data_IF_319048514546
#
_entry.id   IF_319048514546
#
_cell.length_a   1.000
_cell.length_b   1.000
_cell.length_c   1.000
_cell.angle_alpha   90.00
_cell.angle_beta   90.00
_cell.angle_gamma   90.00
#
_symmetry.space_group_name_H-M   'P 1'
#
loop_
_entity.id
_entity.type
_entity.pdbx_description
1 polymer ?
#
# COMPACT_ATOMS: atom_id res chain seq x y z
N UNK A 1 21.73 4.93 -26.25
CA UNK A 1 19.97 4.70 -25.63
C UNK A 1 19.84 5.77 -25.63
N UNK A 2 18.75 6.40 -26.51
CA UNK A 2 18.04 7.31 -26.85
C UNK A 2 16.78 7.56 -25.33
N UNK A 3 16.85 7.88 -24.59
CA UNK A 3 16.16 8.42 -23.42
C UNK A 3 14.95 8.77 -23.88
N UNK A 4 13.57 7.77 -23.46
CA UNK A 4 12.13 8.61 -24.02
C UNK A 4 11.89 9.40 -23.64
N UNK A 5 10.95 10.64 -24.39
CA UNK A 5 10.63 11.93 -23.59
C UNK A 5 9.55 11.79 -22.71
N UNK A 6 9.93 12.38 -21.59
CA UNK A 6 9.09 12.90 -20.23
C UNK A 6 7.71 12.20 -20.39
N UNK A 7 7.28 12.89 -21.65
CA UNK A 7 5.35 12.53 -22.15
C UNK A 7 5.36 10.87 -22.08
N UNK A 8 6.17 10.53 -23.14
CA UNK A 8 6.46 9.48 -23.65
C UNK A 8 6.74 8.29 -21.83
N UNK A 9 7.33 8.61 -21.30
CA UNK A 9 7.93 7.58 -20.15
C UNK A 9 6.65 7.67 -19.26
N UNK A 10 5.46 9.26 -19.26
CA UNK A 10 4.47 9.18 -18.08
C UNK A 10 3.37 8.05 -19.27
N UNK A 11 3.25 8.46 -20.30
CA UNK A 11 2.14 7.68 -21.00
C UNK A 11 2.37 6.10 -20.86
N UNK A 12 4.13 5.41 -21.12
CA UNK A 12 3.84 4.31 -20.83
C UNK A 12 3.64 3.77 -19.40
N UNK A 13 4.26 4.70 -18.31
CA UNK A 13 4.22 4.51 -16.88
C UNK A 13 2.83 3.99 -16.57
N UNK A 14 1.72 5.38 -16.76
CA UNK A 14 0.32 5.33 -17.03
C UNK A 14 -0.24 3.94 -17.64
N UNK A 15 -0.13 3.64 -18.71
CA UNK A 15 -0.45 2.06 -18.94
C UNK A 15 -0.22 0.90 -18.57
N UNK A 16 1.09 1.06 -17.91
CA UNK A 16 1.48 -0.10 -17.01
C UNK A 16 0.93 0.01 -15.71
N UNK A 17 0.92 1.52 -14.99
CA UNK A 17 0.06 1.28 -13.34
C UNK A 17 -1.43 1.06 -13.89
N UNK A 18 -1.89 1.64 -14.83
CA UNK A 18 -3.68 1.37 -14.66
C UNK A 18 -4.04 0.51 -16.05
N UNK A 19 -3.75 0.15 -16.62
CA UNK A 19 -4.04 -0.41 -17.69
C UNK A 19 -5.06 0.37 -18.68
N UNK A 20 -6.17 -0.09 -18.90
CA UNK A 20 -7.33 0.75 -19.04
C UNK A 20 -8.50 1.24 -18.26
N UNK A 21 -8.03 1.34 -16.83
CA UNK A 21 -8.39 1.87 -15.69
C UNK A 21 -8.14 3.39 -16.07
N UNK A 22 -9.35 4.32 -15.61
CA UNK A 22 -8.58 5.37 -15.26
C UNK A 22 -8.15 5.71 -14.31
N UNK A 23 -7.36 6.12 -14.03
CA UNK A 23 -6.65 6.96 -13.14
C UNK A 23 -7.03 7.99 -12.30
N UNK A 24 -7.99 8.70 -13.20
CA UNK A 24 -8.84 9.84 -11.82
C UNK A 24 -9.76 9.24 -11.28
N UNK A 25 -10.24 8.05 -11.46
CA UNK A 25 -10.99 7.01 -10.60
C UNK A 25 -10.02 6.66 -9.39
N UNK A 26 -8.72 6.34 -9.80
CA UNK A 26 -8.46 5.71 -8.70
C UNK A 26 -6.60 6.47 -8.61
N UNK A 27 -7.23 7.67 -7.53
CA UNK A 27 -6.39 8.80 -7.34
C UNK A 27 -5.19 8.49 -6.55
N UNK A 28 -5.25 7.13 -5.23
CA UNK A 28 -3.69 6.88 -5.02
C UNK A 28 -3.00 5.38 -5.94
N UNK A 29 -3.11 5.01 -7.13
CA UNK A 29 -2.30 4.16 -8.08
C UNK A 29 -1.89 5.52 -8.30
N UNK A 30 -3.17 6.79 -8.65
CA UNK A 30 -1.82 7.78 -9.68
C UNK A 30 -0.72 8.47 -8.51
N UNK A 31 -1.34 8.71 -7.26
CA UNK A 31 -0.19 9.30 -6.31
C UNK A 31 0.71 8.24 -6.46
N UNK A 32 0.68 6.73 -6.46
CA UNK A 32 1.93 5.89 -5.86
C UNK A 32 3.12 6.01 -7.51
N UNK A 33 1.82 6.61 -8.68
CA UNK A 33 2.10 6.55 -9.95
C UNK A 33 3.51 7.69 -9.95
N UNK A 34 2.87 8.70 -9.87
CA UNK A 34 3.41 9.84 -9.63
C UNK A 34 4.85 9.87 -8.63
N UNK A 35 4.91 9.01 -7.59
CA UNK A 35 5.82 9.11 -6.68
C UNK A 35 6.99 7.70 -7.48
N UNK A 36 6.39 7.09 -8.09
CA UNK A 36 7.50 6.21 -8.87
C UNK A 36 8.17 6.72 -9.71
N UNK A 37 7.46 7.92 -10.48
CA UNK A 37 8.59 8.68 -11.41
C UNK A 37 9.12 9.67 -11.24
N UNK A 38 9.01 10.09 -9.84
CA UNK A 38 9.54 11.38 -9.14
C UNK A 38 10.86 10.72 -8.47
N UNK A 39 10.55 9.73 -7.44
CA UNK A 39 12.08 9.37 -6.51
C UNK A 39 12.84 8.38 -6.61
N UNK A 40 12.50 7.57 -7.69
CA UNK A 40 13.23 5.75 -7.96
C UNK A 40 13.49 5.42 -9.37
N UNK A 41 14.79 5.17 -8.70
CA UNK A 41 15.93 4.55 -9.89
C UNK A 41 15.46 3.00 -10.04
N UNK A 42 14.79 2.36 -9.38
CA UNK A 42 14.69 1.08 -9.19
C UNK A 42 13.18 0.92 -9.73
N UNK A 43 13.07 0.57 -10.98
CA UNK A 43 11.71 0.30 -11.23
C UNK A 43 11.25 -1.44 -10.80
N UNK A 44 11.93 -1.81 -10.45
CA UNK A 44 11.99 -3.42 -9.92
C UNK A 44 11.06 -3.75 -8.56
N UNK A 45 12.12 -2.76 -7.47
CA UNK A 45 11.32 -2.68 -6.77
C UNK A 45 9.48 -2.00 -6.62
N UNK A 46 9.62 -1.10 -7.56
CA UNK A 46 8.19 -0.04 -8.01
C UNK A 46 6.90 -1.46 -8.42
N UNK A 47 7.73 -2.52 -9.00
CA UNK A 47 6.60 -3.64 -9.96
C UNK A 47 6.77 -4.44 -8.65
N UNK A 48 7.29 -4.43 -7.50
CA UNK A 48 6.97 -5.52 -6.80
C UNK A 48 5.96 -4.41 -5.64
N UNK A 49 5.67 -3.63 -5.28
CA UNK A 49 4.87 -2.85 -4.53
C UNK A 49 4.15 -3.10 -5.22
N UNK A 50 3.24 -2.55 -6.71
CA UNK A 50 2.18 -2.60 -7.34
C UNK A 50 2.00 -4.10 -7.69
N UNK A 51 2.48 -5.19 -7.87
CA UNK A 51 1.88 -6.52 -8.01
C UNK A 51 1.32 -6.36 -6.58
N UNK A 52 2.32 -6.40 -5.14
CA UNK A 52 1.46 -6.92 -4.11
C UNK A 52 0.27 -6.05 -3.68
N UNK A 53 0.28 -4.49 -3.99
CA UNK A 53 -1.03 -3.92 -3.86
C UNK A 53 -2.14 -4.26 -4.96
N UNK A 54 -1.71 -4.65 -6.04
CA UNK A 54 -2.51 -5.47 -6.91
C UNK A 54 -3.58 -6.95 -6.45
N UNK A 55 -2.33 -7.68 -5.49
CA UNK A 55 -2.42 -8.81 -5.23
C UNK A 55 -3.40 -8.84 -3.82
N UNK A 56 -3.42 -7.54 -3.16
CA UNK A 56 -4.14 -7.04 -1.80
C UNK A 56 -5.34 -6.54 -2.09
N UNK A 57 -5.57 -5.94 -3.01
CA UNK A 57 -6.94 -5.59 -3.71
C UNK A 57 -7.71 -6.53 -4.15
N UNK A 58 -7.28 -7.81 -4.92
CA UNK A 58 -8.31 -8.70 -5.45
C UNK A 58 -8.33 -9.30 -4.37
N UNK A 59 -7.54 -9.83 -3.24
CA UNK A 59 -8.06 -10.68 -2.21
C UNK A 59 -8.88 -10.30 -1.52
N UNK A 60 -8.74 -8.52 -1.03
CA UNK A 60 -10.16 -7.96 -0.63
C UNK A 60 -11.65 -7.93 -1.30
N UNK A 61 -11.52 -8.08 -2.98
CA UNK A 61 -12.63 -7.79 -3.45
C UNK A 61 -13.41 -9.81 -3.46
N UNK A 62 -12.57 -10.79 -4.02
CA UNK A 62 -12.54 -11.89 -3.39
C UNK A 62 -12.95 -12.19 -2.33
N UNK A 63 -12.69 -12.26 -1.02
CA UNK A 63 -13.33 -11.90 0.23
C UNK A 63 -14.54 -11.18 0.84
N UNK A 64 -14.50 -9.81 0.34
CA UNK A 64 -15.64 -9.13 0.98
C UNK A 64 -16.45 -8.54 0.23
N UNK A 65 -16.22 -8.55 -1.57
CA UNK A 65 -17.28 -7.96 -2.37
C UNK A 65 -16.47 -6.42 -2.98
N UNK A 66 -16.08 -5.99 -2.07
CA UNK A 66 -15.42 -4.83 -1.93
C UNK A 66 -13.69 -4.21 -1.89
N UNK A 67 -13.83 -3.26 -2.50
CA UNK A 67 -12.61 -2.60 -2.80
C UNK A 67 -12.37 -2.25 -0.91
N UNK A 68 -10.72 -2.61 -0.66
CA UNK A 68 -10.23 -2.32 0.51
C UNK A 68 -10.75 -0.81 1.37
N UNK A 69 -10.55 0.01 0.18
CA UNK A 69 -10.79 1.56 1.00
C UNK A 69 -12.22 1.97 1.11
N UNK A 70 -12.77 1.16 0.01
CA UNK A 70 -14.64 1.17 0.45
C UNK A 70 -14.62 0.74 2.34
N UNK A 71 -14.23 -0.43 2.23
CA UNK A 71 -14.12 -0.91 3.80
C UNK A 71 -13.74 0.07 4.78
N UNK A 72 -12.37 0.78 4.62
CA UNK A 72 -11.64 1.69 5.33
C UNK A 72 -13.20 2.68 5.63
N UNK A 73 -13.05 3.28 4.50
CA UNK A 73 -14.31 4.76 4.86
C UNK A 73 -15.18 4.16 5.37
N UNK A 74 -15.91 2.80 5.10
CA UNK A 74 -17.23 2.55 6.27
C UNK A 74 -16.70 2.10 7.55
N UNK A 75 -15.60 2.53 8.31
CA UNK A 75 -14.81 2.23 9.38
C UNK A 75 -15.10 0.62 9.44
N UNK A 76 -14.75 -0.42 8.69
CA UNK A 76 -14.13 -1.69 8.65
C UNK A 76 -12.76 -1.43 9.01
N UNK A 77 -12.15 -2.29 9.60
CA UNK A 77 -10.85 -2.25 9.31
C UNK A 77 -10.20 -3.73 8.64
N UNK A 78 -9.24 -3.05 7.68
CA UNK A 78 -8.77 -4.16 7.07
C UNK A 78 -7.52 -4.75 7.45
N UNK A 79 -7.06 -5.75 7.71
CA UNK A 79 -5.58 -6.63 7.32
C UNK A 79 -5.13 -6.54 6.09
N UNK A 80 -3.67 -6.04 6.18
CA UNK A 80 -2.42 -6.32 5.44
C UNK A 80 -1.44 -6.48 5.26
N UNK A 81 -0.65 -7.92 4.79
CA UNK A 81 0.65 -8.87 4.69
C UNK A 81 1.33 -7.54 4.93
N UNK A 82 2.55 -7.68 5.38
CA UNK A 82 3.96 -6.58 4.81
C UNK A 82 4.75 -7.62 3.89
N UNK A 83 5.43 -6.98 2.53
CA UNK A 83 6.43 -7.77 2.14
C UNK A 83 6.87 -8.11 1.96
N UNK A 84 8.31 -7.88 3.17
CA UNK A 84 9.42 -8.22 3.42
C UNK A 84 9.12 -9.42 4.17
N UNK A 85 8.12 -9.56 5.31
CA UNK A 85 7.96 -10.64 6.80
C UNK A 85 6.65 -10.54 6.42
N UNK A 86 6.28 -11.80 5.35
CA UNK A 86 4.81 -12.65 5.26
C UNK A 86 4.66 -12.96 6.42
N UNK A 87 4.71 -13.05 7.71
CA UNK A 87 4.39 -13.36 8.88
C UNK A 87 4.10 -12.30 9.64
N UNK A 88 4.02 -11.41 8.99
CA UNK A 88 3.56 -9.86 9.86
C UNK A 88 2.12 -9.55 9.04
N UNK A 89 1.48 -8.46 9.80
CA UNK A 89 0.68 -7.75 8.84
C UNK A 89 0.44 -6.70 10.26
N UNK A 90 -0.20 -6.08 9.36
CA UNK A 90 -0.51 -4.87 10.02
C UNK A 90 -2.46 -4.68 9.34
N UNK A 91 -3.08 -4.11 10.95
CA UNK A 91 -4.18 -3.53 10.84
C UNK A 91 -4.09 -2.07 10.07
N UNK A 92 -5.53 -1.74 9.24
CA UNK A 92 -5.85 -0.23 8.74
C UNK A 92 -7.20 -0.07 9.92
N UNK A 93 -7.17 0.96 10.23
CA UNK A 93 -8.42 1.42 11.08
C UNK A 93 -9.29 2.24 10.17
N UNK A 94 -8.86 3.27 9.59
CA UNK A 94 -9.38 4.55 9.17
C UNK A 94 -8.35 5.77 8.44
N UNK A 95 -8.84 5.75 7.30
CA UNK A 95 -8.78 7.05 6.55
C UNK A 95 -8.82 8.24 6.83
N UNK A 96 -8.39 9.37 6.94
CA UNK A 96 -8.30 11.08 6.84
C UNK A 96 -7.81 11.43 6.26
N UNK A 97 -8.12 12.35 5.53
CA UNK A 97 -7.46 13.86 5.40
C UNK A 97 -7.64 14.81 6.02
N UNK A 98 -5.89 15.23 6.58
CA UNK A 98 -5.39 16.53 7.01
C UNK A 98 -5.18 17.82 6.58
N UNK A 99 -5.00 18.58 6.67
CA UNK A 99 -4.77 19.93 5.96
C UNK A 99 -3.12 20.13 5.50
N UNK A 100 -2.34 20.45 4.81
CA UNK A 100 -1.20 20.55 4.92
C UNK A 100 -0.18 21.58 6.03
N UNK A 101 -1.30 22.37 6.54
CA UNK A 101 -0.56 22.91 7.75
C UNK A 101 -0.21 22.02 9.33
N UNK A 102 -1.20 21.05 9.36
CA UNK A 102 -0.94 20.28 10.25
C UNK A 102 0.32 19.57 9.98
N UNK A 103 0.68 19.04 11.32
CA UNK A 103 2.12 18.06 11.61
C UNK A 103 1.99 16.78 10.81
N UNK A 104 2.89 16.56 9.85
CA UNK A 104 2.56 15.18 9.23
C UNK A 104 2.90 13.83 9.34
N UNK A 105 2.27 12.90 10.02
CA UNK A 105 3.39 11.74 10.01
C UNK A 105 4.24 11.65 9.37
N UNK A 106 5.58 11.25 10.22
CA UNK A 106 6.95 11.11 9.64
C UNK A 106 6.78 9.46 8.90
N UNK A 107 5.92 8.18 9.53
CA UNK A 107 6.10 6.78 9.27
C UNK A 107 5.32 7.20 7.91
N UNK A 108 5.63 6.56 6.62
CA UNK A 108 5.12 6.71 5.05
C UNK A 108 4.48 5.15 5.47
N UNK A 109 3.17 5.32 4.46
CA UNK A 109 2.88 3.90 4.33
C UNK A 109 3.34 2.82 3.48
N UNK A 110 4.16 3.16 2.58
CA UNK A 110 4.91 2.31 1.79
C UNK A 110 5.78 1.27 2.62
N UNK A 111 6.42 2.68 3.85
CA UNK A 111 8.07 1.83 4.31
C UNK A 111 6.95 0.77 5.94
N UNK A 112 5.21 1.04 6.00
CA UNK A 112 4.92 0.10 6.52
C UNK A 112 4.65 -1.33 5.95
N UNK A 113 4.51 -1.11 4.58
CA UNK A 113 3.72 -2.10 4.04
C UNK A 113 5.23 -2.84 3.54
N UNK A 114 6.47 -2.18 2.83
CA UNK A 114 7.59 -3.20 2.43
C UNK A 114 8.09 -3.56 4.20
N UNK A 115 8.34 -3.42 4.85
CA UNK A 115 8.59 -4.06 5.99
C UNK A 115 9.84 -3.24 6.77
N UNK A 116 9.73 -1.85 6.47
CA UNK A 116 11.07 -1.30 7.32
C UNK A 116 11.32 -0.53 8.68
N UNK A 117 8.98 -0.33 8.83
CA UNK A 117 9.49 0.48 9.88
C UNK A 117 8.73 -0.75 11.14
N UNK A 118 8.69 -0.58 12.57
CA UNK A 118 8.37 -1.44 13.49
C UNK A 118 7.96 -0.46 14.43
N UNK A 119 6.75 0.52 14.22
CA UNK A 119 6.21 1.15 15.71
C UNK A 119 5.47 0.46 16.70
N UNK A 120 5.54 0.78 17.44
CA UNK A 120 4.77 -0.30 18.59
C UNK A 120 3.36 0.50 18.84
N UNK A 121 2.66 -0.62 19.44
CA UNK A 121 0.81 -0.02 19.24
C UNK A 121 0.39 0.88 18.10
N UNK A 122 -0.75 1.74 18.15
CA UNK A 122 -1.09 2.42 17.07
C UNK A 122 -0.50 3.46 16.99
N UNK A 123 -0.67 3.71 15.53
CA UNK A 123 0.17 4.66 14.79
C UNK A 123 -0.38 5.44 13.76
N UNK A 124 -0.05 6.76 13.33
CA UNK A 124 -0.25 7.60 12.32
C UNK A 124 0.64 7.00 11.48
N UNK A 125 0.32 6.77 9.69
CA UNK A 125 1.24 6.76 8.77
C UNK A 125 0.64 7.38 7.31
N UNK A 126 1.45 8.18 7.14
CA UNK A 126 1.33 9.14 5.63
C UNK A 126 1.20 8.36 4.35
N UNK A 127 -0.08 8.44 3.73
CA UNK A 127 -0.22 7.71 2.69
C UNK A 127 0.60 8.27 1.59
N UNK A 128 -0.20 9.56 1.31
CA UNK A 128 0.78 10.59 0.33
C UNK A 128 -0.06 12.07 0.26
N UNK A 129 0.46 12.85 -0.20
CA UNK A 129 0.50 14.21 0.07
C UNK A 129 -0.14 15.01 -1.32
N UNK A 130 -1.16 15.71 -0.98
CA UNK A 130 -1.82 16.33 -2.71
C UNK A 130 -0.69 17.36 -2.92
N UNK A 131 -0.35 17.22 -4.02
CA UNK A 131 0.28 18.17 -4.88
C UNK A 131 -1.02 19.24 -5.85
N UNK A 132 -2.05 19.53 -5.68
CA UNK A 132 -3.08 20.11 -6.21
C UNK A 132 -3.87 20.31 -5.20
N UNK A 133 -4.19 21.52 -5.20
CA UNK A 133 -5.71 22.09 -4.19
C UNK A 133 -6.79 21.70 -4.72
N UNK A 134 -7.09 21.07 -3.48
CA UNK A 134 -6.79 21.94 -2.04
C UNK A 134 -5.90 20.81 -1.86
N UNK A 135 -4.30 21.80 -0.74
CA UNK A 135 -3.46 20.61 -0.70
C UNK A 135 -3.52 19.86 0.68
N UNK A 136 -4.04 18.79 1.12
CA UNK A 136 -4.22 17.98 1.93
C UNK A 136 -3.38 16.37 1.86
N UNK A 137 -2.97 16.30 2.90
CA UNK A 137 -2.46 14.57 3.17
C UNK A 137 -3.54 13.65 3.51
N UNK A 138 -3.10 12.43 3.35
CA UNK A 138 -3.88 11.35 3.34
C UNK A 138 -3.25 10.47 4.56
N UNK A 139 -3.89 10.45 5.87
CA UNK A 139 -3.13 9.41 7.12
C UNK A 139 -4.38 8.42 6.59
N UNK A 140 -3.58 7.45 7.43
CA UNK A 140 -4.17 6.28 7.89
C UNK A 140 -3.94 5.74 9.34
N UNK A 141 -4.55 5.63 10.22
CA UNK A 141 -4.64 4.86 11.74
C UNK A 141 -4.27 3.34 11.29
N UNK A 142 -2.75 2.90 12.06
CA UNK A 142 -2.75 1.30 11.49
C UNK A 142 -2.14 1.02 13.02
N UNK A 143 -1.91 -0.06 13.39
CA UNK A 143 -1.19 -1.23 14.10
C UNK A 143 -0.73 -2.42 13.60
N UNK A 144 0.55 -2.86 13.82
CA UNK A 144 1.02 -3.87 13.68
C UNK A 144 0.58 -4.89 14.13
N UNK A 145 0.48 -6.32 13.85
CA UNK A 145 -0.12 -7.40 14.13
C UNK A 145 0.97 -8.51 14.38
N UNK A 146 1.65 -9.12 15.31
CA UNK A 146 2.47 -10.40 14.84
C UNK A 146 1.46 -11.59 14.93
N UNK A 147 1.66 -12.51 13.75
CA UNK A 147 1.13 -13.07 13.56
C UNK A 147 2.01 -14.56 14.46
N UNK A 148 1.17 -15.23 15.38
CA UNK A 148 1.12 -16.97 16.50
C UNK A 148 1.33 -17.54 15.32
N UNK A 149 2.85 -17.86 14.78
CA UNK A 149 2.68 -19.36 13.72
C UNK A 149 2.27 -20.14 14.40
N UNK A 150 1.29 -21.20 14.58
CA UNK A 150 0.67 -22.10 14.78
C UNK A 150 1.73 -23.72 14.51
N UNK A 151 2.66 -23.84 15.38
CA UNK A 151 3.45 -24.99 15.22
C UNK A 151 2.76 -26.26 14.17
N UNK A 152 3.10 -26.16 13.33
CA UNK A 152 2.60 -27.49 12.18
C UNK A 152 2.98 -28.35 12.93
N UNK A 153 1.70 -29.25 13.79
CA UNK A 153 2.22 -30.71 14.27
C UNK A 153 2.42 -31.72 13.43
N UNK A 154 3.80 -31.51 12.94
CA UNK A 154 4.61 -32.86 11.99
C UNK A 154 4.12 -34.31 12.92
N UNK A 155 3.11 -35.02 12.28
CA UNK A 155 2.64 -36.73 12.78
C UNK A 155 4.38 -36.91 12.56
N UNK A 156 4.91 -37.27 13.46
CA UNK A 156 5.73 -38.72 13.38
C UNK A 156 5.31 -39.54 12.78
N UNK A 157 5.10 -40.34 11.83
CA UNK A 157 5.17 -41.86 11.41
C UNK A 157 5.57 -42.73 12.25
N UNK A 158 5.17 -43.18 13.15
CA UNK A 158 5.50 -44.30 14.08
C UNK A 158 5.34 -45.69 12.69
N UNK A 159 6.75 -46.08 11.99
CA UNK A 159 6.37 -47.39 11.37
C UNK A 159 6.38 -48.83 12.14
N UNK A 160 5.94 -49.41 12.58
CA UNK A 160 5.90 -51.10 13.00
C UNK A 160 6.51 -51.73 12.40
#
# INVERSE_FOLDING_TARGET
LNYLSHEAYWYFFKTLSFGSMDPVSHKRLLCLAIEISRDSFDIHFWCKVLSFYRCFIKKSICKFGEHPFVLVNQNKPIQIGRMATPSQAFMVYREYQCTSQEEVPKIKMDDVMVGNVRPHGKFEALGWSSQLPPYYNCVYTCEILEMKTTPAKRKRSVKN
#
